data_IF_969565012797
#
_entry.id   IF_969565012797
#
_cell.length_a   1.000
_cell.length_b   1.000
_cell.length_c   1.000
_cell.angle_alpha   90.00
_cell.angle_beta   90.00
_cell.angle_gamma   90.00
#
_symmetry.space_group_name_H-M   'P 1'
#
loop_
_entity.id
_entity.type
_entity.pdbx_description
1 polymer ?
#
# COMPACT_ATOMS: atom_id res chain seq x y z
N UNK A 1 -3.73 12.62 -0.86
CA UNK A 1 -2.71 12.23 -0.34
C UNK A 1 -1.49 12.52 -1.80
N UNK A 2 -0.53 12.37 -0.94
CA UNK A 2 0.77 13.06 -1.89
C UNK A 2 1.96 11.69 -1.86
N UNK A 3 2.14 11.61 -3.16
CA UNK A 3 3.01 10.71 -2.98
C UNK A 3 4.48 11.46 -3.49
N UNK A 4 5.49 10.90 -3.31
CA UNK A 4 7.11 11.64 -3.55
C UNK A 4 8.02 10.09 -3.73
N UNK A 5 8.23 10.34 -4.96
CA UNK A 5 9.46 9.32 -5.55
C UNK A 5 11.09 10.44 -5.27
N UNK A 6 11.53 10.01 -4.57
CA UNK A 6 12.98 10.99 -3.90
C UNK A 6 14.57 10.76 -5.29
N UNK A 7 14.65 11.64 -5.50
CA UNK A 7 15.78 11.39 -6.18
C UNK A 7 16.73 10.87 -5.53
N UNK A 8 17.18 11.23 -4.44
CA UNK A 8 18.08 10.13 -3.41
C UNK A 8 17.36 9.33 -2.85
N UNK A 9 18.21 8.22 -2.33
CA UNK A 9 17.70 7.01 -1.68
C UNK A 9 17.71 7.54 -0.40
N UNK A 10 16.99 6.97 0.79
CA UNK A 10 17.05 7.61 2.02
C UNK A 10 17.74 6.06 2.64
N UNK A 11 19.24 6.23 3.20
CA UNK A 11 19.60 4.62 3.46
C UNK A 11 19.76 4.26 5.31
N UNK A 12 19.22 5.65 6.02
CA UNK A 12 19.07 5.21 7.57
C UNK A 12 17.70 6.22 7.55
N UNK A 13 16.81 4.97 8.42
CA UNK A 13 15.49 5.04 8.80
C UNK A 13 15.33 5.33 10.58
N UNK A 14 16.96 5.68 11.14
CA UNK A 14 17.17 5.56 12.51
C UNK A 14 15.96 6.73 13.56
N UNK A 15 15.48 7.85 12.87
CA UNK A 15 14.54 9.17 13.14
C UNK A 15 13.27 8.40 13.01
N UNK A 16 13.48 7.35 12.12
CA UNK A 16 11.34 6.67 11.79
C UNK A 16 11.06 5.42 12.71
N UNK A 17 9.58 5.33 12.43
CA UNK A 17 9.05 4.68 13.33
C UNK A 17 8.64 3.15 12.74
N UNK A 18 9.19 2.23 13.28
CA UNK A 18 8.90 0.88 11.83
C UNK A 18 7.45 1.01 12.43
N UNK A 19 6.92 0.48 11.09
CA UNK A 19 5.41 0.41 10.84
C UNK A 19 4.59 -0.11 12.24
N UNK A 20 4.81 -1.30 12.15
CA UNK A 20 4.41 -2.53 13.04
C UNK A 20 4.50 -1.98 14.30
N UNK A 21 5.45 -1.36 14.58
CA UNK A 21 4.95 -0.54 16.07
C UNK A 21 4.72 0.55 16.07
N UNK A 22 4.25 1.34 14.85
CA UNK A 22 3.67 2.60 14.70
C UNK A 22 2.23 1.93 14.55
N UNK A 23 2.32 1.11 13.93
CA UNK A 23 0.36 0.64 14.03
C UNK A 23 -0.09 0.01 15.61
N UNK A 24 0.93 -0.40 15.92
CA UNK A 24 0.64 -1.62 17.36
C UNK A 24 0.28 -0.03 18.70
N UNK A 25 0.66 1.24 18.69
CA UNK A 25 -0.01 2.21 19.49
C UNK A 25 -1.51 2.56 19.06
N UNK A 26 -1.89 2.64 17.86
CA UNK A 26 -3.61 3.01 17.44
C UNK A 26 -3.49 2.33 16.27
N UNK A 27 -4.05 0.58 16.66
CA UNK A 27 -4.12 -0.19 15.70
C UNK A 27 -5.07 0.50 14.79
N UNK A 28 -6.57 0.45 15.07
CA UNK A 28 -7.39 0.93 14.19
C UNK A 28 -7.61 1.99 13.23
N UNK A 29 -6.43 3.20 13.47
CA UNK A 29 -6.55 4.20 13.48
C UNK A 29 -5.64 4.32 12.22
N UNK A 30 -4.25 3.25 12.86
CA UNK A 30 -3.16 3.75 12.03
C UNK A 30 -2.79 2.81 10.78
N UNK A 31 -3.93 1.36 11.34
CA UNK A 31 -3.84 0.48 9.84
C UNK A 31 -5.11 0.94 8.84
N UNK A 32 -6.18 1.44 9.23
CA UNK A 32 -6.71 2.30 8.23
C UNK A 32 -5.74 3.22 7.64
N UNK A 33 -5.24 3.64 8.30
CA UNK A 33 -4.41 4.99 7.38
C UNK A 33 -3.30 4.55 6.18
N UNK A 34 -2.69 3.62 6.86
CA UNK A 34 -1.18 2.92 6.25
C UNK A 34 -1.93 2.57 5.12
N UNK A 35 -2.72 1.53 5.37
CA UNK A 35 -3.96 0.87 3.94
C UNK A 35 -4.37 1.93 2.64
N UNK A 36 -4.78 2.96 3.12
CA UNK A 36 -4.85 4.23 2.77
C UNK A 36 -3.76 4.79 1.83
N UNK A 37 -2.35 4.83 2.42
CA UNK A 37 -1.27 5.28 2.08
C UNK A 37 -0.47 4.70 0.82
N UNK A 38 -0.98 3.25 0.93
CA UNK A 38 0.17 1.76 0.47
C UNK A 38 -0.93 2.36 -1.05
N UNK A 39 -2.59 2.00 -0.64
CA UNK A 39 -3.31 1.96 -1.93
C UNK A 39 -3.01 3.43 -2.68
N UNK A 40 -2.90 4.70 -2.14
CA UNK A 40 -3.01 5.83 -2.62
C UNK A 40 -1.25 5.86 -3.41
N UNK A 41 0.00 5.04 -2.52
CA UNK A 41 0.80 5.02 -3.85
C UNK A 41 0.66 3.80 -4.86
N UNK A 42 -0.03 2.44 -4.91
CA UNK A 42 -0.07 1.78 -6.04
C UNK A 42 -1.34 2.62 -6.75
N UNK A 43 -1.88 3.38 -6.72
CA UNK A 43 -2.75 4.44 -7.65
C UNK A 43 -2.16 5.17 -8.55
N UNK A 44 -0.99 5.47 -7.96
CA UNK A 44 -0.28 6.72 -8.77
C UNK A 44 1.40 5.76 -9.13
N UNK A 45 1.13 4.24 -9.22
CA UNK A 45 2.62 3.46 -9.66
C UNK A 45 3.40 4.18 -10.70
N UNK A 46 2.60 3.83 -11.64
CA UNK A 46 3.21 4.29 -13.07
C UNK A 46 3.81 6.08 -13.35
N UNK A 47 3.10 6.90 -12.15
CA UNK A 47 3.09 8.17 -12.61
C UNK A 47 4.75 8.31 -11.42
N UNK A 48 4.92 7.77 -10.69
CA UNK A 48 5.99 7.52 -9.79
C UNK A 48 7.54 6.55 -9.78
N UNK A 49 6.53 5.93 -10.75
CA UNK A 49 7.91 4.37 -11.09
C UNK A 49 7.88 3.75 -9.92
N UNK A 50 6.77 3.62 -9.40
CA UNK A 50 6.61 2.54 -8.25
C UNK A 50 6.33 1.00 -8.91
N UNK A 51 7.11 -0.10 -9.02
CA UNK A 51 6.72 -1.37 -9.20
C UNK A 51 6.44 -2.61 -8.30
N UNK A 52 5.75 -2.41 -7.05
CA UNK A 52 5.26 -3.09 -6.00
C UNK A 52 5.78 -3.83 -4.99
N UNK A 53 7.28 -3.95 -5.55
CA UNK A 53 8.30 -4.37 -4.52
C UNK A 53 8.93 -3.80 -3.15
N UNK A 54 9.39 -4.04 -2.28
CA UNK A 54 9.71 -3.57 -0.78
C UNK A 54 10.81 -4.23 -0.45
N UNK A 55 12.22 -3.51 -0.67
CA UNK A 55 13.11 -4.05 0.05
C UNK A 55 13.81 -4.26 1.79
N UNK A 56 12.49 -3.64 2.38
CA UNK A 56 12.62 -3.01 3.72
C UNK A 56 11.63 -3.06 4.31
N UNK A 57 11.28 -3.14 5.76
CA UNK A 57 9.88 -3.07 6.56
C UNK A 57 9.75 -1.33 6.44
N UNK A 58 8.78 -1.02 5.44
CA UNK A 58 8.18 0.66 5.74
C UNK A 58 8.16 0.96 6.92
N UNK A 59 8.51 2.48 7.13
CA UNK A 59 8.69 3.21 8.91
C UNK A 59 7.60 4.72 8.60
N UNK A 60 7.00 5.07 9.79
CA UNK A 60 6.56 6.29 9.81
C UNK A 60 7.18 7.43 10.51
N UNK A 61 7.28 8.37 9.62
CA UNK A 61 7.53 9.55 10.27
C UNK A 61 6.27 10.99 10.37
N UNK A 62 6.51 12.11 11.09
CA UNK A 62 6.09 12.72 11.27
C UNK A 62 6.35 14.62 10.69
N UNK A 63 5.31 14.83 10.50
CA UNK A 63 5.78 16.04 9.62
C UNK A 63 5.11 17.25 10.73
N UNK A 64 6.17 17.82 11.15
CA UNK A 64 5.36 19.34 12.04
C UNK A 64 4.73 20.02 11.09
N UNK A 65 3.83 20.57 11.32
CA UNK A 65 2.93 21.57 10.35
C UNK A 65 2.07 22.21 11.76
N UNK A 66 2.32 23.60 12.15
CA UNK A 66 1.74 23.53 13.34
C UNK A 66 0.68 24.33 13.66
N UNK A 67 -0.71 23.86 13.70
CA UNK A 67 -1.26 23.54 14.91
C UNK A 67 -1.25 21.67 14.92
N UNK A 68 -0.78 21.10 13.78
CA UNK A 68 -0.95 19.73 13.53
C UNK A 68 0.27 19.05 13.10
N UNK A 69 0.48 17.91 13.69
CA UNK A 69 1.32 16.95 13.27
C UNK A 69 0.94 15.94 12.02
N UNK A 70 1.31 15.26 11.31
CA UNK A 70 1.19 14.62 10.24
C UNK A 70 1.68 13.22 10.37
N UNK A 71 1.49 12.17 9.99
CA UNK A 71 2.20 11.48 9.70
C UNK A 71 2.36 11.01 8.08
N UNK A 72 3.79 10.55 7.85
CA UNK A 72 4.45 10.04 6.52
C UNK A 72 4.62 9.34 6.22
N UNK A 73 4.75 8.26 5.54
CA UNK A 73 5.03 6.58 5.16
C UNK A 73 6.17 6.91 4.32
N UNK A 74 7.22 6.00 4.90
CA UNK A 74 8.33 5.78 3.97
C UNK A 74 8.39 4.46 3.52
N UNK A 75 8.60 4.12 2.55
CA UNK A 75 8.64 2.68 1.61
C UNK A 75 10.08 3.07 0.85
N UNK A 76 10.87 2.40 0.80
CA UNK A 76 11.86 1.81 0.09
C UNK A 76 11.77 0.39 -0.83
N UNK A 77 11.65 0.78 -2.16
CA UNK A 77 11.89 -0.16 -3.55
C UNK A 77 13.19 -1.06 -3.11
N UNK A 78 12.74 -2.30 -3.57
CA UNK A 78 13.42 -3.11 -3.75
C UNK A 78 14.66 -3.31 -4.78
N UNK A 79 14.08 -2.48 -6.36
CA UNK A 79 14.77 -2.45 -7.31
C UNK A 79 15.23 -0.85 -7.25
N UNK A 80 16.43 -0.61 -7.16
CA UNK A 80 17.41 0.65 -7.41
C UNK A 80 17.11 1.44 -6.22
N UNK A 81 16.85 0.97 -4.53
CA UNK A 81 16.73 1.40 -3.34
C UNK A 81 15.60 3.14 -3.74
N UNK A 82 14.73 3.32 -4.67
CA UNK A 82 14.19 3.99 -4.76
C UNK A 82 13.29 4.59 -3.49
N UNK A 83 13.21 5.72 -2.70
CA UNK A 83 12.76 6.05 -1.42
C UNK A 83 11.05 6.39 -1.86
N UNK A 84 10.32 6.04 -1.34
CA UNK A 84 8.41 6.58 -1.34
C UNK A 84 8.45 6.96 -0.34
N UNK A 85 7.61 8.88 0.09
CA UNK A 85 7.01 9.16 0.77
C UNK A 85 5.99 9.24 0.85
N UNK A 86 4.55 8.78 1.07
CA UNK A 86 3.09 9.06 0.96
C UNK A 86 2.89 9.90 2.58
N UNK A 87 2.08 11.22 2.13
CA UNK A 87 1.75 11.82 3.12
C UNK A 87 -0.24 12.15 2.62
N UNK A 88 -0.64 12.56 4.13
CA UNK A 88 -2.22 13.01 3.90
C UNK A 88 -2.31 14.38 3.63
N UNK A 89 -1.07 15.17 4.07
CA UNK A 89 -0.80 16.70 3.77
C UNK A 89 0.38 17.08 2.65
N UNK A 90 0.63 17.97 2.47
CA UNK A 90 1.78 18.42 1.35
C UNK A 90 2.67 18.45 2.35
N UNK A 91 3.85 18.03 1.62
CA UNK A 91 5.18 17.77 2.32
C UNK A 91 6.47 18.55 1.63
N UNK A 92 6.39 20.48 1.86
CA UNK A 92 7.21 21.84 0.87
C UNK A 92 8.29 21.05 0.73
N UNK A 93 8.67 20.87 2.27
CA UNK A 93 10.24 19.97 1.84
C UNK A 93 11.07 18.81 1.68
N UNK A 94 10.31 18.18 0.90
CA UNK A 94 10.21 16.91 0.06
C UNK A 94 10.23 17.55 -1.04
N UNK A 95 9.25 18.94 -1.72
CA UNK A 95 9.02 18.79 -3.23
C UNK A 95 10.28 19.03 -4.00
N UNK A 96 11.55 20.02 -3.40
CA UNK A 96 13.02 19.83 -4.27
C UNK A 96 13.51 18.28 -4.09
N UNK A 97 13.16 18.03 -3.28
CA UNK A 97 14.20 16.49 -3.15
C UNK A 97 13.53 15.17 -3.75
N UNK A 98 12.48 15.79 -4.21
CA UNK A 98 11.17 14.69 -5.22
C UNK A 98 11.46 14.90 -6.82
N UNK A 99 12.07 13.21 -7.10
CA UNK A 99 11.86 13.35 -9.17
C UNK A 99 10.87 13.37 -9.23
N UNK A 100 9.84 12.57 -8.84
CA UNK A 100 8.29 12.47 -8.93
C UNK A 100 7.32 12.89 -7.90
N UNK A 101 6.48 13.71 -8.61
CA UNK A 101 5.06 14.09 -7.22
C UNK A 101 4.03 13.50 -8.32
N UNK A 102 2.76 12.67 -7.06
CA UNK A 102 1.40 12.69 -7.42
C UNK A 102 0.74 12.91 -6.06
N UNK A 103 -0.64 13.34 -6.62
CA UNK A 103 -1.51 13.55 -6.10
C UNK A 103 -2.47 12.54 -6.37
N UNK A 104 -2.85 11.66 -5.83
CA UNK A 104 -4.41 10.90 -5.76
C UNK A 104 -5.58 11.17 -4.13
N UNK A 105 -7.02 11.72 -4.33
CA UNK A 105 -7.66 10.95 -3.98
C UNK A 105 -7.34 9.71 -2.55
N UNK A 106 -7.69 10.34 -1.30
CA UNK A 106 -7.43 8.54 0.16
C UNK A 106 -8.62 8.22 -0.49
N UNK A 107 -8.38 6.73 -0.32
CA UNK A 107 -9.42 6.11 -0.85
C UNK A 107 -10.65 5.74 0.07
N UNK A 108 -11.40 5.45 0.16
CA UNK A 108 -12.68 5.26 1.40
C UNK A 108 -12.33 3.55 1.37
N UNK A 109 -11.77 3.53 3.16
CA UNK A 109 -11.69 2.22 3.22
C UNK A 109 -12.72 1.74 4.11
N UNK A 110 -13.89 1.48 3.34
CA UNK A 110 -15.29 0.67 4.38
C UNK A 110 -14.79 0.31 5.87
N UNK A 111 -15.81 -0.18 6.47
CA UNK A 111 -15.93 -1.37 7.35
C UNK A 111 -15.35 -2.47 7.06
N UNK A 112 -14.23 -3.42 7.42
CA UNK A 112 -14.07 -4.38 7.09
C UNK A 112 -15.15 -5.25 7.84
N UNK A 113 -16.08 -5.97 7.22
CA UNK A 113 -16.66 -7.26 8.15
C UNK A 113 -15.67 -8.29 7.06
N UNK A 114 -15.47 -8.90 8.41
CA UNK A 114 -15.07 -10.38 7.98
C UNK A 114 -15.72 -10.94 6.81
N UNK A 115 -15.48 -11.50 6.13
CA UNK A 115 -16.37 -12.63 4.69
C UNK A 115 -16.17 -13.55 5.92
N UNK A 116 -17.49 -14.13 6.02
CA UNK A 116 -18.33 -15.51 6.41
C UNK A 116 -18.31 -16.24 5.33
N UNK A 117 -18.42 -17.55 5.31
CA UNK A 117 -18.86 -18.85 4.55
C UNK A 117 -20.13 -18.09 3.59
N UNK A 118 -20.69 -17.34 4.06
CA UNK A 118 -21.94 -17.11 3.16
C UNK A 118 -21.50 -15.97 2.38
N UNK A 119 -20.20 -15.55 2.44
CA UNK A 119 -19.95 -14.51 1.30
C UNK A 119 -19.37 -15.07 0.26
N UNK A 120 -19.00 -16.30 0.18
CA UNK A 120 -17.91 -16.79 -0.81
C UNK A 120 -19.10 -17.75 -1.67
N UNK A 121 -19.30 -16.81 -2.76
CA UNK A 121 -19.80 -18.00 -4.03
C UNK A 121 -19.90 -19.43 -3.80
N UNK A 122 -20.74 -20.20 -3.80
CA UNK A 122 -20.38 -21.37 -3.51
C UNK A 122 -19.48 -22.12 -5.37
N UNK A 123 -18.81 -22.94 -4.94
CA UNK A 123 -17.91 -23.14 -6.93
C UNK A 123 -19.06 -23.80 -7.49
N UNK A 124 -19.10 -23.30 -8.63
CA UNK A 124 -19.90 -24.17 -9.19
C UNK A 124 -19.55 -25.72 -9.99
N UNK A 125 -20.26 -26.43 -9.04
CA UNK A 125 -20.13 -28.30 -9.39
C UNK A 125 -19.64 -28.39 -10.76
N UNK A 126 -18.62 -28.90 -10.63
CA UNK A 126 -18.13 -29.16 -12.12
C UNK A 126 -19.29 -30.37 -12.71
N UNK A 127 -19.13 -30.03 -13.77
CA UNK A 127 -20.83 -30.87 -14.69
C UNK A 127 -19.76 -32.15 -14.75
N UNK A 128 -20.87 -32.92 -14.01
CA UNK A 128 -20.23 -34.57 -14.34
C UNK A 128 -20.05 -34.40 -15.86
N UNK A 129 -19.01 -34.92 -16.07
CA UNK A 129 -18.55 -34.92 -17.37
C UNK A 129 -19.20 -36.71 -17.68
N UNK A 130 -20.44 -37.13 -18.08
CA UNK A 130 -20.81 -38.09 -18.22
C UNK A 130 -20.21 -39.08 -18.88
N UNK A 131 -18.83 -39.81 -18.73
CA UNK A 131 -18.31 -40.87 -19.73
C UNK A 131 -19.34 -41.67 -20.47
N UNK A 132 -19.66 -41.27 -21.72
CA UNK A 132 -20.27 -42.13 -22.40
C UNK A 132 -18.83 -42.69 -23.56
N UNK A 133 -18.66 -43.92 -22.55
CA UNK A 133 -17.79 -44.67 -23.36
C UNK A 133 -18.99 -45.73 -24.59
N UNK A 134 -18.36 -45.64 -25.56
CA UNK A 134 -19.09 -46.66 -26.66
C UNK A 134 -19.12 -47.78 -26.86
N UNK A 135 -19.82 -48.63 -26.30
CA UNK A 135 -19.25 -50.38 -26.85
C UNK A 135 -18.94 -50.92 -27.81
N UNK A 136 -17.51 -51.62 -27.99
CA UNK A 136 -17.49 -52.06 -29.66
C UNK A 136 -18.27 -53.46 -29.42
N UNK A 137 -18.74 -53.49 -30.77
CA UNK A 137 -19.38 -54.48 -31.50
C UNK A 137 -18.81 -56.25 -31.49
N UNK A 138 -19.05 -57.30 -31.34
CA UNK A 138 -18.48 -58.48 -31.09
C UNK A 138 -18.84 -58.93 -32.57
#
# INVERSE_FOLDING_TARGET
>A
MFVYALHEPIDDFDALTPLPQWIAADPTWRTRWTLQAILALTDVAAQVRWNGDMRHQPSVGAALAPPTTFPYLVVKQDNNGTTFVVSAAALPWLADEAEHTAQTPARIIGVWTHPTSYDIEPEPTPATLTDTVPNPPF
#
